data_IF_400952664920
#
_entry.id   IF_400952664920
#
_cell.length_a   1.000
_cell.length_b   1.000
_cell.length_c   1.000
_cell.angle_alpha   90.00
_cell.angle_beta   90.00
_cell.angle_gamma   90.00
#
_symmetry.space_group_name_H-M   'P 1'
#
loop_
_entity.id
_entity.type
_entity.pdbx_description
1 polymer ?
#
# COMPACT_ATOMS: atom_id res chain seq x y z
N UNK A 1 4.43 -22.82 30.76
CA UNK A 1 3.97 -22.80 29.54
C UNK A 1 4.92 -23.46 28.24
N UNK A 2 5.11 -24.66 28.20
CA UNK A 2 5.66 -25.46 27.55
C UNK A 2 5.67 -24.82 25.72
N UNK A 3 6.75 -24.26 25.12
CA UNK A 3 6.54 -23.57 23.71
C UNK A 3 5.75 -24.70 23.08
N UNK A 4 4.54 -24.16 21.90
CA UNK A 4 3.52 -25.02 21.79
C UNK A 4 4.12 -25.29 20.39
N UNK A 5 4.18 -26.82 20.27
CA UNK A 5 4.77 -28.01 19.36
C UNK A 5 3.82 -27.85 18.03
N UNK A 6 4.99 -27.44 16.43
CA UNK A 6 4.12 -27.31 15.18
C UNK A 6 3.94 -28.64 15.14
N UNK A 7 2.93 -29.06 15.55
CA UNK A 7 2.40 -30.35 15.27
C UNK A 7 0.77 -30.02 14.67
N UNK A 8 -0.01 -30.71 14.02
CA UNK A 8 -1.66 -30.72 13.46
C UNK A 8 -2.40 -30.71 14.76
N UNK A 9 -1.77 -31.34 16.01
CA UNK A 9 -2.96 -31.57 16.79
C UNK A 9 -2.80 -30.68 18.09
N UNK A 10 -1.55 -30.32 18.32
CA UNK A 10 -1.30 -29.21 18.71
C UNK A 10 -1.92 -27.83 18.25
N UNK A 11 -2.22 -27.43 17.06
CA UNK A 11 -2.11 -26.33 16.64
C UNK A 11 -3.46 -26.78 16.53
N UNK A 12 -4.02 -27.27 16.08
CA UNK A 12 -5.69 -27.52 16.47
C UNK A 12 -6.25 -27.52 17.51
N UNK A 13 -5.59 -28.35 18.51
CA UNK A 13 -6.09 -27.77 19.81
C UNK A 13 -5.86 -26.83 20.08
N UNK A 14 -4.97 -25.75 20.31
CA UNK A 14 -4.67 -24.30 20.37
C UNK A 14 -6.25 -23.71 19.71
N UNK A 15 -6.30 -23.66 18.31
CA UNK A 15 -7.15 -22.85 17.43
C UNK A 15 -8.72 -23.12 18.45
N UNK A 16 -8.96 -24.52 18.58
CA UNK A 16 -10.03 -25.01 19.56
C UNK A 16 -9.90 -24.21 21.19
N UNK A 17 -8.90 -24.32 21.40
CA UNK A 17 -9.28 -23.48 22.71
C UNK A 17 -9.30 -21.86 22.78
N UNK A 18 -8.93 -20.93 21.74
CA UNK A 18 -9.20 -20.34 21.26
C UNK A 18 -10.24 -19.78 21.43
N UNK A 19 -11.22 -20.15 20.06
CA UNK A 19 -12.70 -19.95 19.94
C UNK A 19 -13.31 -20.18 20.70
N UNK A 20 -12.89 -21.27 21.90
CA UNK A 20 -14.38 -21.76 22.75
C UNK A 20 -14.12 -20.70 24.14
N UNK A 21 -12.47 -20.12 24.61
CA UNK A 21 -12.48 -19.16 25.34
C UNK A 21 -13.47 -17.71 24.58
N UNK A 22 -13.81 -17.49 23.52
CA UNK A 22 -14.42 -16.32 22.77
C UNK A 22 -15.82 -16.83 23.01
N UNK A 23 -15.68 -17.99 22.14
CA UNK A 23 -17.53 -18.47 22.38
C UNK A 23 -17.88 -18.79 24.18
N UNK A 24 -17.53 -18.81 24.81
CA UNK A 24 -17.95 -19.03 26.36
C UNK A 24 -18.64 -17.55 27.00
N UNK A 25 -17.78 -16.43 26.45
CA UNK A 25 -18.16 -14.91 26.31
C UNK A 25 -19.69 -14.52 25.71
N UNK A 26 -19.49 -15.17 24.20
CA UNK A 26 -20.70 -14.66 23.27
C UNK A 26 -20.28 -15.82 22.32
N UNK A 27 -21.69 -16.84 22.60
CA UNK A 27 -21.69 -17.75 21.60
C UNK A 27 -21.96 -17.26 20.20
N UNK A 28 -22.13 -16.09 19.54
CA UNK A 28 -21.92 -15.69 18.20
C UNK A 28 -20.73 -15.41 17.82
N UNK A 29 -19.71 -15.21 18.52
CA UNK A 29 -18.46 -14.83 18.32
C UNK A 29 -18.13 -15.47 16.91
N UNK A 30 -17.55 -14.45 15.85
CA UNK A 30 -17.12 -14.84 15.09
C UNK A 30 -15.68 -14.34 15.12
N UNK A 31 -14.25 -15.53 14.92
CA UNK A 31 -13.14 -15.01 14.90
C UNK A 31 -12.20 -14.95 13.52
N UNK A 32 -11.80 -13.53 13.42
CA UNK A 32 -11.17 -13.07 12.25
C UNK A 32 -9.71 -13.44 12.50
N UNK A 33 -9.13 -14.21 11.34
CA UNK A 33 -7.87 -14.33 11.14
C UNK A 33 -7.07 -14.11 9.97
N UNK A 34 -5.92 -13.18 10.33
CA UNK A 34 -5.15 -12.86 9.42
C UNK A 34 -4.62 -13.73 8.68
N UNK A 35 -4.80 -14.24 7.44
CA UNK A 35 -3.89 -15.48 6.99
C UNK A 35 -2.20 -15.25 6.64
N UNK A 36 -1.58 -14.16 6.24
CA UNK A 36 -0.16 -14.11 6.13
C UNK A 36 0.97 -14.66 6.34
N UNK A 37 0.62 -14.99 8.22
CA UNK A 37 1.36 -16.03 8.65
C UNK A 37 1.62 -17.35 8.13
N UNK A 38 0.21 -17.78 6.81
CA UNK A 38 0.79 -19.25 6.42
C UNK A 38 1.71 -19.09 5.18
N UNK A 39 1.92 -17.73 4.68
CA UNK A 39 3.11 -17.80 3.55
C UNK A 39 4.37 -17.71 4.52
N UNK A 40 4.20 -16.69 5.50
CA UNK A 40 5.24 -16.19 6.10
C UNK A 40 6.36 -17.27 6.80
N UNK A 41 5.58 -18.03 6.63
CA UNK A 41 6.56 -19.28 7.73
C UNK A 41 6.03 -20.79 7.15
N UNK A 42 6.07 -20.88 5.94
CA UNK A 42 5.85 -22.18 5.40
C UNK A 42 6.64 -23.18 6.05
N UNK A 43 7.34 -23.48 6.61
CA UNK A 43 8.80 -24.06 7.31
C UNK A 43 7.37 -24.43 8.63
N UNK A 44 6.64 -23.83 9.52
CA UNK A 44 5.90 -24.42 10.36
C UNK A 44 4.53 -24.75 9.88
N UNK A 45 4.18 -23.75 9.34
CA UNK A 45 2.78 -23.37 8.42
C UNK A 45 2.49 -24.82 7.29
N UNK A 46 2.65 -26.01 7.76
CA UNK A 46 2.26 -27.05 6.46
C UNK A 46 1.14 -26.99 6.04
N UNK A 47 0.77 -27.72 4.93
CA UNK A 47 -0.73 -27.75 4.62
C UNK A 47 -1.56 -28.46 5.38
N UNK A 48 -0.88 -29.30 6.19
CA UNK A 48 -1.13 -30.22 7.03
C UNK A 48 -1.64 -29.88 8.59
N UNK A 49 -0.81 -28.86 9.03
CA UNK A 49 -0.75 -27.58 9.92
C UNK A 49 -2.01 -26.37 10.02
N UNK A 50 -2.06 -26.49 8.82
CA UNK A 50 -3.21 -24.98 8.27
C UNK A 50 -4.24 -25.68 8.44
N UNK A 51 -4.68 -27.00 7.77
CA UNK A 51 -5.83 -27.54 8.43
C UNK A 51 -6.45 -28.27 9.37
N UNK A 52 -5.38 -28.91 9.85
CA UNK A 52 -5.84 -28.97 11.72
C UNK A 52 -6.28 -27.90 12.11
N UNK A 53 -5.36 -26.36 11.70
CA UNK A 53 -5.61 -25.30 12.48
C UNK A 53 -7.08 -24.80 12.32
N UNK A 54 -7.63 -24.66 10.91
CA UNK A 54 -8.11 -24.36 10.12
C UNK A 54 -9.86 -25.32 10.78
N UNK A 55 -9.93 -26.05 10.46
CA UNK A 55 -10.97 -27.05 11.07
C UNK A 55 -11.14 -27.99 12.05
N UNK A 56 -10.39 -27.04 13.03
CA UNK A 56 -10.88 -27.50 14.78
C UNK A 56 -11.86 -26.52 14.97
N UNK A 57 -11.89 -25.14 14.04
CA UNK A 57 -13.20 -24.09 14.94
C UNK A 57 -13.97 -24.57 13.72
N UNK A 58 -15.35 -24.53 14.40
CA UNK A 58 -16.62 -24.80 13.70
C UNK A 58 -16.52 -23.61 12.15
N UNK A 59 -17.00 -24.46 11.23
CA UNK A 59 -17.57 -23.89 10.38
C UNK A 59 -18.42 -22.39 10.56
N UNK A 60 -18.24 -21.40 9.44
CA UNK A 60 -18.72 -19.84 9.73
C UNK A 60 -18.56 -19.52 11.42
N UNK A 61 -17.77 -19.92 12.13
CA UNK A 61 -17.55 -19.02 13.22
C UNK A 61 -15.52 -18.53 13.11
N UNK A 62 -15.24 -18.62 12.12
CA UNK A 62 -13.51 -18.36 11.91
C UNK A 62 -13.12 -17.60 9.99
N UNK A 63 -13.52 -16.67 10.08
CA UNK A 63 -13.49 -15.52 9.21
C UNK A 63 -11.80 -15.09 8.61
N UNK A 64 -11.51 -15.99 7.31
CA UNK A 64 -10.11 -15.42 7.29
C UNK A 64 -10.11 -14.15 6.22
N UNK A 65 -8.53 -13.26 6.70
CA UNK A 65 -8.16 -12.49 5.45
C UNK A 65 -7.24 -13.21 5.01
N UNK A 66 -7.67 -13.10 3.61
CA UNK A 66 -6.64 -13.20 2.59
C UNK A 66 -5.79 -12.47 2.33
N UNK A 67 -4.44 -12.15 3.30
CA UNK A 67 -4.38 -10.68 3.72
C UNK A 67 -3.62 -9.80 2.36
N UNK A 68 -2.98 -10.40 1.56
CA UNK A 68 -2.17 -10.08 0.62
C UNK A 68 -2.03 -10.43 -0.91
N UNK A 69 -3.69 -10.56 -1.39
CA UNK A 69 -4.10 -10.99 -2.88
C UNK A 69 -2.97 -10.34 -3.93
N UNK A 70 -2.87 -9.64 -3.73
CA UNK A 70 -1.94 -8.36 -4.70
C UNK A 70 -0.55 -9.27 -5.31
N UNK A 71 -0.47 -10.37 -3.82
CA UNK A 71 1.17 -10.47 -4.19
C UNK A 71 0.98 -11.74 -4.28
N UNK A 72 1.01 -12.51 -3.08
CA UNK A 72 0.35 -14.23 -2.77
C UNK A 72 -1.47 -14.46 -2.39
N UNK A 73 -1.92 -15.56 -2.82
CA UNK A 73 -3.34 -15.72 -2.45
C UNK A 73 -3.33 -17.39 -2.44
N UNK A 74 -3.33 -17.04 -0.70
CA UNK A 74 -3.59 -18.57 0.33
C UNK A 74 -4.74 -19.26 0.24
N UNK A 75 -6.22 -18.40 -0.04
CA UNK A 75 -6.70 -19.30 -0.69
C UNK A 75 -7.39 -20.07 -1.79
N UNK A 76 -5.74 -20.26 -2.84
CA UNK A 76 -5.67 -21.57 -3.94
C UNK A 76 -4.51 -22.00 -3.12
N UNK A 77 -3.89 -21.99 -2.15
CA UNK A 77 -2.74 -22.74 -1.54
C UNK A 77 -3.87 -23.88 -0.79
N UNK A 78 -4.69 -23.36 -0.08
CA UNK A 78 -5.08 -24.02 1.03
C UNK A 78 -6.66 -24.64 0.41
N UNK A 79 -7.00 -24.79 -0.81
CA UNK A 79 -8.51 -25.69 -1.32
C UNK A 79 -9.53 -24.38 -0.20
N UNK A 80 -8.90 -22.89 -0.66
CA UNK A 80 -10.15 -22.19 -0.23
C UNK A 80 -10.42 -22.38 1.12
N UNK A 81 -9.11 -21.98 2.00
CA UNK A 81 -9.18 -22.16 3.23
C UNK A 81 -10.08 -23.21 3.91
N UNK A 82 -9.90 -24.54 3.58
CA UNK A 82 -10.98 -25.80 3.35
C UNK A 82 -12.52 -25.87 4.15
N UNK A 83 -12.98 -24.87 3.40
CA UNK A 83 -14.06 -24.57 3.64
C UNK A 83 -14.39 -23.14 4.53
N UNK A 84 -13.62 -22.61 5.16
CA UNK A 84 -13.87 -21.54 6.30
C UNK A 84 -14.15 -20.48 4.91
N UNK A 85 -15.03 -19.61 5.84
CA UNK A 85 -15.25 -18.46 4.80
C UNK A 85 -14.03 -17.21 4.96
N UNK A 86 -13.85 -16.74 3.83
CA UNK A 86 -12.49 -15.92 3.65
C UNK A 86 -13.39 -14.47 3.23
N UNK A 87 -12.28 -13.28 2.97
CA UNK A 87 -12.24 -12.29 2.17
C UNK A 87 -11.24 -12.39 1.23
N UNK A 88 -10.90 -11.73 0.39
CA UNK A 88 -10.07 -11.67 -0.89
C UNK A 88 -9.53 -10.39 -0.08
N UNK A 89 -8.29 -9.66 0.17
CA UNK A 89 -7.72 -8.52 0.46
C UNK A 89 -6.52 -8.28 0.26
N UNK A 90 -6.78 -6.89 -0.44
CA UNK A 90 -5.58 -5.89 -1.12
C UNK A 90 -5.21 -5.14 -0.33
N UNK A 91 -3.48 -5.23 0.16
CA UNK A 91 -2.82 -4.78 1.45
C UNK A 91 -2.65 -3.32 0.61
N UNK A 92 -1.90 -3.16 -0.43
CA UNK A 92 -1.91 -1.97 -1.24
C UNK A 92 -0.31 -0.88 -0.76
N UNK A 93 -0.18 -1.37 0.44
CA UNK A 93 1.07 -0.53 0.94
C UNK A 93 1.54 -1.03 2.25
N UNK A 94 2.75 -1.13 2.63
CA UNK A 94 3.71 -1.73 3.63
C UNK A 94 4.17 -0.13 4.50
N UNK A 95 3.78 -0.54 5.85
CA UNK A 95 3.97 0.59 6.92
C UNK A 95 4.37 2.06 6.28
N UNK A 96 3.17 2.56 5.96
CA UNK A 96 3.33 3.81 5.01
C UNK A 96 4.34 4.04 4.16
N UNK A 97 4.58 3.21 3.62
CA UNK A 97 5.11 3.55 2.24
C UNK A 97 4.28 4.88 1.22
N UNK A 98 4.75 5.73 0.93
CA UNK A 98 3.73 6.51 0.16
C UNK A 98 4.30 6.67 -1.51
N UNK A 99 5.13 5.78 -2.12
CA UNK A 99 5.35 5.84 -3.46
C UNK A 99 4.08 5.42 -4.50
N UNK A 100 3.88 6.08 -5.57
CA UNK A 100 2.84 5.24 -6.47
C UNK A 100 3.20 4.12 -7.36
N UNK A 101 2.22 2.79 -6.30
CA UNK A 101 2.49 1.53 -6.85
C UNK A 101 1.36 1.12 -6.56
N UNK A 102 0.95 -0.40 -6.95
CA UNK A 102 -0.21 -1.29 -6.72
C UNK A 102 -0.58 -2.37 -8.02
N UNK A 103 0.47 -2.50 -8.80
CA UNK A 103 0.27 -3.65 -9.85
C UNK A 103 -1.23 -3.78 -10.47
N UNK A 104 -2.18 -2.93 -10.80
CA UNK A 104 -3.53 -2.71 -10.99
C UNK A 104 -3.50 -3.31 -11.99
N UNK A 105 -3.27 -4.11 -13.16
CA UNK A 105 -3.39 -5.23 -14.20
C UNK A 105 -3.52 -6.44 -13.53
N UNK A 106 -2.35 -6.70 -12.71
CA UNK A 106 -2.71 -7.90 -12.02
C UNK A 106 -3.43 -8.41 -10.90
N UNK A 107 -4.19 -7.13 -9.88
CA UNK A 107 -5.22 -6.67 -8.91
C UNK A 107 -6.49 -7.28 -9.78
N UNK A 108 -6.62 -6.58 -10.72
CA UNK A 108 -8.17 -6.78 -11.69
C UNK A 108 -8.56 -8.41 -12.42
N UNK A 109 -7.04 -9.08 -12.62
CA UNK A 109 -7.32 -10.71 -13.13
C UNK A 109 -7.41 -11.27 -12.16
N UNK A 110 -6.50 -11.21 -11.21
CA UNK A 110 -6.83 -12.18 -9.53
C UNK A 110 -8.37 -11.70 -8.90
N UNK A 111 -8.77 -10.42 -9.07
CA UNK A 111 -10.16 -10.60 -8.87
C UNK A 111 -11.04 -11.20 -9.85
N UNK A 112 -10.95 -11.03 -11.33
CA UNK A 112 -11.94 -11.96 -11.39
C UNK A 112 -11.43 -13.21 -11.66
N UNK A 113 -10.58 -13.62 -11.34
CA UNK A 113 -10.92 -14.90 -11.04
C UNK A 113 -10.69 -15.81 -9.97
N UNK A 114 -10.73 -14.61 -8.99
CA UNK A 114 -11.30 -15.18 -7.39
C UNK A 114 -13.22 -15.19 -7.13
N UNK A 115 -13.93 -14.27 -8.30
CA UNK A 115 -15.48 -14.20 -8.47
C UNK A 115 -15.61 -15.22 -8.92
N UNK A 116 -14.41 -16.10 -9.98
CA UNK A 116 -14.61 -16.89 -10.48
C UNK A 116 -14.81 -18.43 -9.79
N UNK A 117 -13.71 -18.36 -9.33
CA UNK A 117 -13.25 -19.82 -8.86
C UNK A 117 -13.24 -20.12 -6.98
N UNK A 118 -13.17 -18.60 -6.61
CA UNK A 118 -13.16 -18.67 -5.04
C UNK A 118 -13.87 -19.71 -4.31
N UNK A 119 -15.44 -19.96 -4.90
CA UNK A 119 -16.00 -20.86 -4.16
C UNK A 119 -17.00 -20.11 -3.61
N UNK A 120 -18.26 -21.06 -2.78
CA UNK A 120 -19.02 -20.40 -2.18
C UNK A 120 -18.56 -19.85 -0.62
N UNK A 121 -17.50 -20.61 -0.17
CA UNK A 121 -17.13 -19.67 0.71
C UNK A 121 -16.32 -18.04 0.63
N UNK A 122 -15.97 -18.07 -0.68
CA UNK A 122 -15.66 -16.60 -0.60
C UNK A 122 -17.09 -16.07 -0.04
N UNK A 123 -16.57 -14.80 0.79
CA UNK A 123 -17.68 -13.48 1.44
C UNK A 123 -17.27 -12.20 1.20
N UNK A 124 -16.92 -11.90 0.16
CA UNK A 124 -16.25 -11.07 -0.68
C UNK A 124 -14.80 -10.18 -0.71
N UNK A 125 -14.55 -8.91 -0.84
CA UNK A 125 -13.30 -8.60 -0.57
C UNK A 125 -13.39 -7.63 0.56
N UNK A 126 -12.16 -6.99 0.43
CA UNK A 126 -11.67 -6.34 1.85
C UNK A 126 -10.05 -5.54 1.43
N UNK A 127 -9.59 -4.79 2.25
CA UNK A 127 -8.46 -4.18 2.68
C UNK A 127 -8.10 -4.27 3.97
N UNK A 128 -6.34 -4.47 4.03
CA UNK A 128 -5.82 -4.84 4.82
C UNK A 128 -4.72 -3.93 5.27
N UNK A 129 -5.24 -2.63 4.41
CA UNK A 129 -3.89 -1.37 4.61
C UNK A 129 -3.10 -1.27 5.71
N UNK A 130 -2.15 -0.75 5.81
CA UNK A 130 -1.23 -0.52 6.95
C UNK A 130 -0.73 1.17 6.92
N UNK A 131 -1.33 1.80 6.13
CA UNK A 131 -0.97 2.96 5.93
C UNK A 131 -2.43 4.02 5.78
N UNK A 132 -2.44 5.21 5.46
CA UNK A 132 -3.14 6.28 5.04
C UNK A 132 -2.41 7.35 3.77
N UNK A 133 -3.51 7.29 3.08
CA UNK A 133 -3.41 9.00 2.37
C UNK A 133 -2.71 8.45 0.90
N UNK A 134 -2.45 6.74 0.28
CA UNK A 134 -1.38 6.53 -0.67
C UNK A 134 -2.61 5.55 -1.46
N UNK A 135 -2.23 5.50 -2.93
CA UNK A 135 -3.02 4.49 -3.78
C UNK A 135 -4.46 4.31 -3.59
N UNK A 136 -5.16 5.53 -3.72
CA UNK A 136 -6.65 5.82 -3.30
C UNK A 136 -7.26 4.68 -4.42
N UNK A 137 -6.94 5.48 -5.63
CA UNK A 137 -7.17 4.37 -7.17
C UNK A 137 -7.17 3.44 -7.12
N UNK A 138 -6.21 2.37 -6.35
CA UNK A 138 -6.23 0.90 -5.89
C UNK A 138 -7.17 0.72 -5.24
N UNK A 139 -7.48 1.21 -4.16
CA UNK A 139 -8.48 1.08 -2.93
C UNK A 139 -9.79 0.92 -3.30
N UNK A 140 -10.17 2.46 -4.43
CA UNK A 140 -11.41 2.23 -4.66
C UNK A 140 -11.34 1.57 -6.09
N UNK A 141 -10.34 0.96 -6.32
CA UNK A 141 -10.66 -0.20 -7.57
C UNK A 141 -11.53 -1.28 -7.04
N UNK A 142 -10.49 -1.97 -6.43
CA UNK A 142 -10.70 -3.25 -5.67
C UNK A 142 -12.14 -3.00 -4.51
N UNK A 143 -12.64 -2.05 -3.95
CA UNK A 143 -13.81 -1.93 -3.75
C UNK A 143 -14.87 -1.40 -4.39
N UNK A 144 -14.65 -0.81 -5.50
CA UNK A 144 -16.08 -0.92 -6.79
C UNK A 144 -15.51 -2.08 -7.31
N UNK A 145 -14.79 -2.95 -7.28
CA UNK A 145 -15.15 -3.93 -8.14
C UNK A 145 -15.84 -5.06 -7.33
N UNK A 146 -15.89 -4.83 -6.19
CA UNK A 146 -17.09 -5.90 -5.36
C UNK A 146 -18.63 -5.76 -5.97
N UNK A 147 -18.84 -4.76 -6.54
CA UNK A 147 -20.06 -4.27 -6.45
C UNK A 147 -20.35 -3.78 -8.12
N UNK A 148 -19.70 -3.44 -9.00
CA UNK A 148 -19.64 -3.61 -10.52
C UNK A 148 -18.80 -4.48 -11.55
N UNK A 149 -18.98 -5.79 -11.05
CA UNK A 149 -18.66 -6.96 -11.83
C UNK A 149 -18.62 -6.95 -12.97
N UNK A 150 -19.34 -5.97 -13.72
CA UNK A 150 -19.78 -5.91 -15.48
C UNK A 150 -19.18 -4.64 -16.29
N UNK A 151 -18.01 -4.08 -15.15
CA UNK A 151 -17.48 -2.73 -15.89
C UNK A 151 -16.20 -3.42 -16.33
N UNK A 152 -15.75 -3.17 -17.21
CA UNK A 152 -14.16 -3.11 -17.78
C UNK A 152 -13.25 -2.51 -16.99
N UNK A 153 -12.03 -2.79 -16.99
CA UNK A 153 -11.32 -1.64 -16.32
C UNK A 153 -10.31 -0.46 -16.72
N UNK A 154 -10.91 -0.65 -18.18
CA UNK A 154 -11.14 0.82 -18.73
C UNK A 154 -11.90 1.66 -19.02
N UNK A 155 -13.22 1.31 -18.67
CA UNK A 155 -14.46 1.84 -18.66
C UNK A 155 -14.59 2.67 -17.03
N UNK A 156 -13.88 1.58 -16.13
CA UNK A 156 -13.48 1.83 -14.19
C UNK A 156 -12.78 2.96 -14.57
N UNK A 157 -11.38 3.22 -15.36
CA UNK A 157 -10.31 4.51 -15.20
C UNK A 157 -11.06 5.52 -15.75
N UNK A 158 -11.79 5.48 -16.69
CA UNK A 158 -12.27 6.86 -17.42
C UNK A 158 -13.37 7.20 -16.20
N UNK A 159 -13.92 6.57 -15.81
CA UNK A 159 -15.04 6.72 -15.29
C UNK A 159 -14.25 7.53 -13.70
N UNK A 160 -12.93 6.52 -13.20
CA UNK A 160 -12.49 7.76 -12.39
C UNK A 160 -11.62 8.81 -12.58
N UNK A 161 -11.30 8.98 -13.80
CA UNK A 161 -10.37 9.91 -14.00
C UNK A 161 -11.38 11.52 -14.46
N UNK A 162 -13.15 11.02 -15.06
CA UNK A 162 -14.22 11.93 -14.55
C UNK A 162 -14.47 12.08 -13.35
N UNK A 163 -14.41 11.24 -12.46
CA UNK A 163 -14.51 11.76 -10.78
C UNK A 163 -13.86 12.48 -9.87
N UNK A 164 -12.58 12.67 -10.86
CA UNK A 164 -11.46 13.17 -10.21
C UNK A 164 -11.11 14.42 -10.62
N UNK A 165 -11.71 14.90 -12.00
CA UNK A 165 -11.63 16.30 -12.55
C UNK A 165 -13.29 16.74 -12.54
N UNK A 166 -14.13 16.01 -12.14
CA UNK A 166 -15.61 17.02 -12.02
C UNK A 166 -16.03 16.58 -13.57
N UNK A 167 -15.51 16.60 -14.29
CA UNK A 167 -16.51 15.99 -15.80
C UNK A 167 -15.34 15.57 -16.97
N UNK A 168 -15.89 14.62 -17.96
CA UNK A 168 -15.15 14.27 -18.94
C UNK A 168 -14.26 15.13 -19.78
N UNK A 169 -12.89 14.23 -19.70
CA UNK A 169 -11.20 15.21 -20.14
C UNK A 169 -10.93 14.34 -20.67
N UNK A 170 -10.39 14.21 -22.28
CA UNK A 170 -9.99 13.15 -23.06
C UNK A 170 -8.20 13.10 -22.28
N UNK A 171 -7.96 13.96 -21.77
CA UNK A 171 -6.46 13.98 -21.25
C UNK A 171 -5.99 13.45 -19.83
N UNK A 172 -7.28 13.85 -19.39
CA UNK A 172 -7.41 13.70 -17.91
C UNK A 172 -7.56 11.71 -18.16
N UNK A 173 -8.71 10.92 -19.10
CA UNK A 173 -8.69 9.70 -19.81
C UNK A 173 -7.31 9.09 -19.66
N UNK A 174 -6.59 9.17 -20.82
CA UNK A 174 -5.44 8.72 -20.93
C UNK A 174 -4.53 8.86 -20.08
N UNK A 175 -4.39 9.95 -19.66
CA UNK A 175 -3.59 10.11 -18.18
C UNK A 175 -3.56 8.77 -17.54
N UNK A 176 -5.02 8.50 -16.72
CA UNK A 176 -5.28 7.85 -15.84
C UNK A 176 -5.25 6.30 -16.35
N UNK A 177 -5.26 6.07 -17.58
CA UNK A 177 -4.95 4.59 -18.69
C UNK A 177 -3.13 4.80 -18.52
N UNK A 178 -2.95 5.38 -18.36
CA UNK A 178 -1.01 5.33 -18.90
C UNK A 178 -0.83 5.22 -17.39
N UNK A 179 -1.22 5.99 -16.37
CA UNK A 179 -0.81 5.29 -14.80
C UNK A 179 -0.84 3.90 -14.63
N UNK A 180 -2.26 3.62 -14.79
CA UNK A 180 -2.86 2.31 -14.42
C UNK A 180 -1.35 0.96 -15.20
N UNK A 181 -0.94 1.30 -16.44
CA UNK A 181 -0.38 0.61 -17.33
C UNK A 181 0.71 0.68 -17.28
N UNK A 182 1.47 1.82 -16.61
CA UNK A 182 2.93 2.19 -16.81
C UNK A 182 3.42 2.38 -15.46
N UNK A 183 2.59 2.96 -14.56
CA UNK A 183 3.19 3.61 -13.38
C UNK A 183 2.75 2.57 -11.98
N UNK A 184 1.41 2.35 -11.79
CA UNK A 184 1.13 1.49 -11.15
C UNK A 184 1.49 -0.38 -11.89
N UNK A 185 2.27 -0.95 -11.80
CA UNK A 185 2.84 -2.00 -11.94
C UNK A 185 3.78 -3.21 -11.41
N UNK A 186 4.13 -2.37 -9.96
CA UNK A 186 4.75 -3.24 -9.03
C UNK A 186 3.73 -3.83 -7.62
N UNK A 187 3.60 -4.37 -7.28
CA UNK A 187 3.34 -4.24 -5.91
C UNK A 187 3.78 -3.25 -4.84
N UNK A 188 3.33 -2.76 -3.93
CA UNK A 188 3.66 -1.90 -3.09
C UNK A 188 4.80 -2.14 -2.14
N UNK A 189 4.82 -3.33 -1.66
CA UNK A 189 5.98 -3.77 -0.87
C UNK A 189 7.23 -3.88 -1.59
N UNK A 190 7.36 -3.78 -2.90
CA UNK A 190 8.76 -3.87 -3.53
C UNK A 190 8.78 -2.52 -4.06
N UNK A 191 8.14 -1.78 -4.23
CA UNK A 191 8.36 -0.54 -4.75
C UNK A 191 8.78 0.38 -3.42
N UNK A 192 9.47 1.67 -3.37
CA UNK A 192 9.79 2.65 -2.10
C UNK A 192 10.24 4.14 -2.71
N UNK A 193 9.78 4.70 -2.31
CA UNK A 193 9.82 6.37 -2.42
C UNK A 193 10.98 6.74 -1.83
N UNK A 194 11.56 7.32 -3.68
CA UNK A 194 12.84 7.52 -3.71
C UNK A 194 13.58 8.63 -2.54
N UNK A 195 12.61 9.62 -1.88
CA UNK A 195 12.98 10.41 -1.16
C UNK A 195 12.95 10.52 0.11
N UNK A 196 11.24 9.46 0.70
CA UNK A 196 11.64 9.50 1.78
C UNK A 196 12.42 7.84 2.36
N UNK A 197 12.89 6.82 1.74
CA UNK A 197 13.49 6.12 1.88
C UNK A 197 14.92 6.15 1.56
N UNK A 198 15.43 6.99 0.52
CA UNK A 198 16.75 6.94 0.32
C UNK A 198 17.35 7.92 1.04
N UNK A 199 17.76 7.19 2.22
CA UNK A 199 19.02 7.88 3.41
C UNK A 199 20.44 8.37 2.19
N UNK A 200 20.84 8.95 2.52
CA UNK A 200 22.01 9.72 1.94
C UNK A 200 23.49 8.56 2.32
N UNK A 201 23.58 7.69 1.79
CA UNK A 201 24.61 7.12 1.94
C UNK A 201 26.01 6.78 0.16
N UNK A 202 27.14 7.07 0.38
CA UNK A 202 27.76 6.94 -0.70
C UNK A 202 28.36 5.76 -0.41
N UNK A 203 27.87 4.33 -0.21
CA UNK A 203 28.07 3.06 0.03
C UNK A 203 27.07 1.90 -1.05
N UNK A 204 25.47 3.15 -0.61
CA UNK A 204 24.64 2.16 -1.21
C UNK A 204 24.20 0.84 -0.31
N UNK A 205 23.98 0.69 1.21
CA UNK A 205 23.61 0.13 2.06
C UNK A 205 22.60 0.22 2.63
N UNK A 206 21.56 -0.27 1.27
CA UNK A 206 19.98 -0.48 1.85
C UNK A 206 19.50 -1.66 2.02
N UNK A 207 18.94 -1.34 3.23
CA UNK A 207 18.04 -2.31 3.96
C UNK A 207 16.84 -2.36 2.57
N UNK A 208 15.95 -3.79 2.93
CA UNK A 208 14.87 -3.87 1.80
C UNK A 208 13.70 -3.15 1.89
N UNK A 209 13.51 -2.49 2.71
CA UNK A 209 12.68 -1.79 2.74
C UNK A 209 12.91 -0.46 2.56
N UNK A 210 14.08 0.05 2.44
CA UNK A 210 14.27 1.19 2.13
C UNK A 210 15.35 1.63 0.71
N UNK A 211 15.47 0.85 0.00
CA UNK A 211 16.21 0.31 -0.96
C UNK A 211 15.09 1.23 -2.04
N UNK A 212 15.67 2.49 -2.82
CA UNK A 212 14.80 3.12 -3.85
C UNK A 212 14.56 1.64 -4.89
N UNK A 213 13.45 1.46 -5.45
CA UNK A 213 12.84 1.11 -6.34
C UNK A 213 11.33 1.64 -6.87
N UNK A 214 11.46 1.63 -8.33
CA UNK A 214 10.48 2.26 -9.56
C UNK A 214 10.18 1.04 -10.41
N UNK A 215 8.73 0.90 -10.25
CA UNK A 215 8.27 -0.13 -11.24
C UNK A 215 8.13 0.80 -12.91
N UNK A 216 8.91 1.82 -13.11
CA UNK A 216 8.53 3.12 -14.05
C UNK A 216 9.85 3.69 -14.88
N UNK A 217 9.55 3.93 -15.97
CA UNK A 217 10.37 5.17 -16.27
C UNK A 217 10.10 6.53 -15.99
N UNK A 218 11.15 7.21 -15.22
CA UNK A 218 10.82 8.70 -15.07
C UNK A 218 10.50 9.75 -15.60
N UNK A 219 10.99 9.56 -16.74
CA UNK A 219 9.98 10.56 -18.08
C UNK A 219 8.94 10.31 -18.23
N UNK A 220 8.13 9.05 -17.95
CA UNK A 220 6.89 8.36 -18.25
C UNK A 220 6.27 9.04 -17.34
N UNK A 221 6.52 9.52 -15.86
CA UNK A 221 5.75 9.81 -14.67
C UNK A 221 5.53 11.64 -14.62
N UNK A 222 7.07 12.10 -15.26
CA UNK A 222 7.46 13.33 -15.76
C UNK A 222 6.20 13.90 -16.33
N UNK A 223 5.90 13.61 -17.94
CA UNK A 223 5.22 13.89 -18.77
C UNK A 223 3.43 13.78 -18.64
N UNK A 224 3.31 12.79 -17.63
CA UNK A 224 2.09 12.32 -16.98
C UNK A 224 1.52 13.65 -16.26
N UNK A 225 2.71 13.92 -15.43
CA UNK A 225 2.52 15.15 -14.75
C UNK A 225 1.97 16.53 -15.08
N UNK A 226 3.31 16.43 -16.09
CA UNK A 226 2.57 18.02 -16.66
C UNK A 226 1.70 17.82 -17.98
N UNK A 227 1.20 16.98 -18.29
CA UNK A 227 -0.33 16.58 -18.58
C UNK A 227 -1.46 16.97 -18.19
N UNK A 228 -0.92 16.48 -16.67
CA UNK A 228 -2.21 16.74 -15.90
C UNK A 228 -2.29 18.23 -15.14
N UNK A 229 -1.00 18.95 -15.16
CA UNK A 229 -1.38 20.04 -15.11
C UNK A 229 -1.46 20.77 -15.97
N UNK A 230 -2.31 20.54 -17.28
CA UNK A 230 -2.92 20.99 -18.90
C UNK A 230 -4.54 20.76 -18.12
N UNK A 231 -4.79 20.18 -17.39
CA UNK A 231 -6.17 19.53 -17.39
C UNK A 231 -7.17 21.15 -16.18
N UNK A 232 -8.26 21.54 -17.02
CA UNK A 232 -8.84 22.44 -16.39
C UNK A 232 -9.96 21.84 -15.04
N UNK A 233 -9.48 21.85 -13.71
CA UNK A 233 -10.59 21.60 -12.96
C UNK A 233 -10.23 22.12 -11.41
N UNK A 234 -11.07 22.58 -10.76
CA UNK A 234 -11.32 23.22 -9.71
C UNK A 234 -11.50 21.69 -8.19
N UNK A 235 -11.87 20.72 -8.92
CA UNK A 235 -11.79 19.46 -7.44
C UNK A 235 -10.90 19.25 -6.63
N UNK A 236 -11.24 19.23 -5.83
CA UNK A 236 -10.64 19.02 -4.70
C UNK A 236 -9.53 17.96 -4.64
N UNK A 237 -10.65 16.28 -5.31
CA UNK A 237 -9.48 15.15 -5.54
C UNK A 237 -8.52 15.30 -7.13
N UNK A 238 -9.13 16.20 -7.84
CA UNK A 238 -7.93 17.04 -8.94
C UNK A 238 -6.38 17.58 -8.43
N UNK A 239 -6.76 18.52 -7.22
CA UNK A 239 -5.63 19.25 -6.65
C UNK A 239 -4.80 18.10 -5.84
N UNK A 240 -5.48 17.03 -5.20
CA UNK A 240 -5.02 15.83 -4.45
C UNK A 240 -4.08 14.96 -5.36
N UNK A 241 -4.60 14.42 -6.84
CA UNK A 241 -3.64 14.12 -7.62
C UNK A 241 -2.79 15.01 -8.34
N UNK A 242 -3.12 16.31 -8.58
CA UNK A 242 -1.57 17.03 -8.69
C UNK A 242 -0.27 17.17 -7.57
N UNK A 243 -0.82 16.94 -6.39
CA UNK A 243 0.16 17.31 -5.31
C UNK A 243 0.72 15.84 -4.95
N UNK A 244 -0.07 15.10 -5.38
CA UNK A 244 0.40 13.05 -5.21
C UNK A 244 1.42 13.18 -6.40
N UNK A 245 0.99 12.64 -7.47
CA UNK A 245 1.73 12.84 -8.41
C UNK A 245 2.92 13.92 -8.50
N UNK A 246 2.84 14.92 -8.14
CA UNK A 246 3.89 16.03 -8.30
C UNK A 246 5.28 15.83 -7.19
N UNK A 247 4.82 15.29 -6.23
CA UNK A 247 5.85 15.09 -4.92
C UNK A 247 6.35 13.29 -5.68
N UNK A 248 5.91 12.79 -6.28
CA UNK A 248 6.90 11.47 -6.79
C UNK A 248 7.67 11.80 -7.86
N UNK A 249 7.37 12.43 -8.41
CA UNK A 249 8.14 13.14 -9.89
C UNK A 249 9.36 13.71 -8.82
N UNK A 250 9.53 15.10 -8.16
CA UNK A 250 10.28 15.61 -7.28
C UNK A 250 10.90 14.51 -6.47
N UNK A 251 10.94 13.71 -5.74
CA UNK A 251 11.21 12.41 -5.14
C UNK A 251 12.03 12.04 -5.73
N UNK A 252 11.85 11.29 -7.39
CA UNK A 252 12.48 10.69 -8.41
C UNK A 252 13.74 11.88 -9.17
N UNK A 253 13.22 12.92 -9.32
CA UNK A 253 14.81 13.69 -9.16
C UNK A 253 15.42 13.90 -8.80
N UNK A 254 15.10 14.29 -7.27
CA UNK A 254 16.36 13.67 -6.44
C UNK A 254 17.30 12.86 -6.06
N UNK A 255 16.29 11.69 -6.06
CA UNK A 255 17.60 10.51 -6.40
C UNK A 255 18.28 10.54 -7.76
N UNK A 256 17.95 11.56 -8.53
CA UNK A 256 18.64 11.58 -9.88
C UNK A 256 20.24 12.53 -9.37
N UNK A 257 19.73 13.31 -8.75
CA UNK A 257 20.54 13.95 -8.32
C UNK A 257 21.77 13.90 -6.93
N UNK A 258 21.06 13.44 -6.38
CA UNK A 258 21.81 12.92 -5.46
C UNK A 258 23.26 11.70 -6.15
N UNK A 259 22.68 10.84 -7.22
CA UNK A 259 23.63 9.89 -7.29
C UNK A 259 24.55 10.74 -8.49
N UNK A 260 24.08 11.64 -8.84
CA UNK A 260 25.40 12.61 -9.46
C UNK A 260 26.33 13.34 -8.40
N UNK A 261 25.37 13.85 -7.51
CA UNK A 261 26.31 14.21 -6.09
C UNK A 261 27.46 13.04 -5.94
N UNK A 262 26.68 12.00 -5.36
CA UNK A 262 27.89 10.65 -5.12
C UNK A 262 29.23 10.45 -6.03
N UNK A 263 28.54 10.66 -7.17
CA UNK A 263 29.84 10.50 -8.77
C UNK A 263 30.39 11.63 -8.52
N UNK A 264 30.00 12.40 -8.04
CA UNK A 264 31.37 13.88 -8.05
C UNK A 264 32.10 13.92 -6.98
N UNK A 265 31.63 13.32 -5.86
CA UNK A 265 32.15 12.67 -4.41
C UNK A 265 33.40 12.35 -4.86
N UNK A 266 33.07 10.88 -5.20
CA UNK A 266 33.92 9.65 -6.20
C UNK A 266 35.36 10.15 -6.96
N UNK A 267 34.38 11.25 -7.46
CA UNK A 267 36.01 11.90 -8.45
C UNK A 267 36.65 13.16 -7.58
N UNK A 268 36.42 13.24 -6.40
CA UNK A 268 36.77 14.98 -5.86
C UNK A 268 36.31 15.80 -6.75
N UNK A 269 35.55 15.66 -7.41
CA UNK A 269 34.93 17.18 -8.38
C UNK A 269 34.23 17.69 -7.31
N UNK A 270 34.45 19.23 -6.38
CA UNK A 270 33.87 19.97 -5.57
C UNK A 270 33.21 20.87 -6.36
N UNK A 271 33.47 21.71 -7.54
CA UNK A 271 32.18 22.46 -8.09
C UNK A 271 31.20 21.47 -8.54
N UNK A 272 31.33 20.31 -8.77
CA UNK A 272 30.14 18.98 -9.42
C UNK A 272 29.39 19.45 -8.04
N UNK A 273 30.10 18.61 -7.02
CA UNK A 273 29.04 18.62 -5.61
C UNK A 273 28.54 19.98 -5.16
N UNK A 274 28.83 20.84 -5.35
CA UNK A 274 28.68 22.01 -4.88
C UNK A 274 26.70 22.73 -5.91
N UNK A 275 27.35 22.40 -6.80
CA UNK A 275 26.28 22.13 -7.81
C UNK A 275 25.10 21.39 -7.75
N UNK A 276 25.08 20.18 -7.84
CA UNK A 276 24.35 18.82 -7.41
C UNK A 276 23.56 19.22 -6.19
N UNK A 277 24.58 19.63 -4.83
CA UNK A 277 23.96 19.94 -3.84
C UNK A 277 23.42 21.25 -4.08
N UNK A 278 23.60 22.10 -4.57
CA UNK A 278 22.10 23.40 -4.57
C UNK A 278 20.98 23.02 -5.42
N UNK A 279 20.98 22.14 -6.50
CA UNK A 279 19.49 21.39 -7.19
C UNK A 279 18.59 20.75 -6.50
N UNK A 280 19.57 20.06 -5.44
CA UNK A 280 18.73 19.17 -4.27
C UNK A 280 18.09 19.97 -3.23
N UNK A 281 18.63 21.28 -2.99
CA UNK A 281 17.98 21.94 -1.89
C UNK A 281 16.95 22.73 -2.77
N UNK A 282 17.35 23.04 -4.14
CA UNK A 282 15.95 23.40 -4.77
C UNK A 282 14.76 22.91 -4.83
N UNK A 283 14.88 20.85 -5.24
CA UNK A 283 14.22 19.80 -5.12
C UNK A 283 13.29 19.87 -4.07
N UNK A 284 13.85 20.17 -2.53
CA UNK A 284 13.10 19.64 -1.49
C UNK A 284 12.60 21.69 -0.72
N UNK A 285 12.85 22.81 -1.32
CA UNK A 285 11.96 23.61 -1.63
C UNK A 285 10.81 23.55 -2.47
N UNK A 286 11.25 23.22 -3.64
CA UNK A 286 9.64 22.54 -4.49
C UNK A 286 8.96 21.97 -4.00
N UNK A 287 9.50 20.78 -3.40
CA UNK A 287 8.41 19.81 -2.50
C UNK A 287 7.91 20.47 -1.05
N UNK A 288 8.25 21.49 -0.79
CA UNK A 288 7.50 21.68 0.53
C UNK A 288 6.34 22.70 -0.01
N UNK A 289 7.14 23.55 -0.99
CA UNK A 289 5.92 24.52 -2.04
C UNK A 289 4.51 23.93 -2.52
N UNK A 290 4.81 22.71 -3.35
CA UNK A 290 3.93 21.20 -3.43
C UNK A 290 3.31 21.11 -2.52
N UNK A 291 3.49 20.15 -1.54
CA UNK A 291 2.79 19.65 -0.61
C UNK A 291 2.34 20.32 0.05
N UNK A 292 2.34 22.17 0.44
CA UNK A 292 1.84 22.94 1.23
C UNK A 292 0.40 23.42 0.52
N UNK A 293 0.07 23.37 -1.17
CA UNK A 293 -0.86 23.31 -1.49
C UNK A 293 -2.03 22.45 -1.60
N UNK A 294 -2.09 21.04 -0.81
CA UNK A 294 -2.89 20.71 -0.28
C UNK A 294 -3.09 20.08 1.12
N UNK A 295 -4.27 20.27 1.98
CA UNK A 295 -4.34 20.25 3.22
C UNK A 295 -3.72 18.55 3.69
N UNK A 296 -4.23 17.30 2.56
CA UNK A 296 -4.13 16.17 3.77
C UNK A 296 -2.16 16.34 3.64
N UNK A 297 -1.47 16.42 2.49
CA UNK A 297 -0.02 16.59 2.97
C UNK A 297 0.78 17.78 3.95
N UNK A 298 -0.08 18.24 4.58
CA UNK A 298 0.16 19.20 5.57
C UNK A 298 0.82 18.38 6.69
N UNK A 299 1.75 18.02 6.87
CA UNK A 299 2.66 18.31 8.29
C UNK A 299 2.02 18.30 9.66
N UNK A 300 1.46 19.82 9.45
CA UNK A 300 1.21 20.67 10.90
C UNK A 300 0.03 19.69 11.30
N UNK A 301 -0.98 19.51 9.93
CA UNK A 301 -2.58 18.72 10.47
C UNK A 301 -2.17 17.59 10.94
N UNK A 302 -0.82 16.76 10.65
CA UNK A 302 -0.75 15.18 11.21
C UNK A 302 -0.24 15.36 12.83
N UNK A 303 1.04 16.59 13.09
CA UNK A 303 1.43 16.38 14.27
C UNK A 303 0.15 17.15 15.15
N UNK A 304 -0.96 17.88 14.64
CA UNK A 304 -2.03 18.90 15.78
C UNK A 304 -2.99 17.36 15.54
N UNK A 305 -3.22 16.37 15.13
CA UNK A 305 -3.70 15.25 15.61
C UNK A 305 -2.86 14.31 16.71
N UNK A 306 -1.88 14.41 16.32
CA UNK A 306 -0.94 13.25 17.20
C UNK A 306 -1.09 13.84 18.64
N UNK A 307 -1.31 15.26 18.52
CA UNK A 307 -1.35 16.17 20.06
C UNK A 307 -2.80 16.10 20.61
N UNK A 308 -3.64 15.86 19.60
CA UNK A 308 -4.61 15.58 20.32
C UNK A 308 -5.02 14.72 21.35
N UNK A 309 -4.18 13.31 21.09
CA UNK A 309 -3.37 12.51 21.95
C UNK A 309 -3.71 12.42 23.49
N UNK A 310 -3.20 13.94 23.86
CA UNK A 310 -2.42 14.31 24.76
C UNK A 310 -3.26 14.69 25.75
N UNK A 311 -3.48 14.60 26.96
CA UNK A 311 -4.55 15.27 28.25
C UNK A 311 -3.48 16.07 28.68
N UNK A 312 -2.02 16.14 28.47
CA UNK A 312 -1.67 17.06 29.27
C UNK A 312 -0.12 17.61 28.03
N UNK A 313 0.63 18.79 28.28
CA UNK A 313 1.95 19.18 27.43
C UNK A 313 3.33 18.14 27.53
N UNK A 314 3.36 17.11 28.70
CA UNK A 314 4.17 15.89 28.37
C UNK A 314 3.59 14.56 27.59
N UNK A 315 2.42 14.09 27.37
CA UNK A 315 1.64 13.48 26.37
C UNK A 315 1.80 14.20 25.10
N UNK A 316 1.28 15.47 25.42
CA UNK A 316 1.09 16.06 23.75
C UNK A 316 2.81 16.21 23.24
N UNK A 317 3.81 16.50 23.71
CA UNK A 317 4.72 15.88 23.22
C UNK A 317 5.68 14.26 23.35
N UNK A 318 5.00 13.91 23.79
CA UNK A 318 5.31 12.69 23.21
C UNK A 318 4.96 11.95 22.46
N UNK A 319 2.96 12.36 21.93
CA UNK A 319 2.66 11.72 20.70
C UNK A 319 3.11 12.72 19.67
N UNK A 320 3.72 13.75 19.53
CA UNK A 320 4.36 14.59 18.43
C UNK A 320 5.48 14.10 18.48
N UNK A 321 6.18 13.59 19.03
CA UNK A 321 7.44 13.06 18.96
C UNK A 321 7.47 11.54 18.30
N UNK A 322 6.60 10.64 18.59
CA UNK A 322 5.94 9.99 17.73
C UNK A 322 5.73 9.97 16.48
N UNK A 323 4.97 10.64 16.07
CA UNK A 323 4.41 11.23 14.92
C UNK A 323 5.37 11.59 13.84
N UNK A 324 6.54 12.21 14.39
CA UNK A 324 7.99 12.81 14.04
C UNK A 324 8.43 11.83 13.26
N UNK A 325 8.37 10.62 14.22
CA UNK A 325 9.51 9.38 13.72
C UNK A 325 9.02 8.67 12.68
N UNK A 326 7.80 9.00 12.60
CA UNK A 326 6.75 7.59 11.66
C UNK A 326 6.73 8.11 10.13
N UNK A 327 7.61 9.52 9.93
CA UNK A 327 7.54 10.44 8.39
C UNK A 327 9.34 10.49 8.05
#
# INVERSE_FOLDING_TARGET
IDAPTWDPESLGGMSRHIYESMAAVDPEAVWLQMGWLFYADPTHWTQENIRAFLRSVPQDRLLMLDYFCEFTEIWKQTERFYGQPYLWCYLGNFGSNTMLAGNFRTVAERMEEVFSEGGDNLRGVGSTLEGFGVNQPMYEFVLDKAWETGLSDNEWIDRLADRRTGHRDATARALWRTLCDSVYTLPSHTGHSTLTNAHPSLEGNWHWTTKPTVGYCFSTLWHLWEQLLTVESDRDTYRFDVVNIGRQVLGDSFLTLRDRFTEAYKRHDLPAMEHEAALMREVLADLDRLTACHAEFSLGRWLDAARSFGSNEASKRYYETNARTLI
#
